data_IF_509805751028
#
_entry.id   IF_509805751028
#
_cell.length_a   1.000
_cell.length_b   1.000
_cell.length_c   1.000
_cell.angle_alpha   90.00
_cell.angle_beta   90.00
_cell.angle_gamma   90.00
#
_symmetry.space_group_name_H-M   'P 1'
#
loop_
_entity.id
_entity.type
_entity.pdbx_description
1 polymer ?
#
# COMPACT_ATOMS: atom_id res chain seq x y z
N UNK A 1 4.53 -10.08 -13.28
CA UNK A 1 3.65 -10.82 -12.31
C UNK A 1 2.64 -9.70 -11.90
N UNK A 2 1.06 -9.92 -12.11
CA UNK A 2 0.32 -8.68 -11.71
C UNK A 2 0.27 -9.02 -10.32
N UNK A 3 0.46 -8.18 -9.44
CA UNK A 3 0.41 -7.74 -8.02
C UNK A 3 -0.26 -6.55 -7.63
N UNK A 4 -1.42 -6.88 -7.17
CA UNK A 4 -2.47 -5.66 -7.17
C UNK A 4 -3.13 -5.92 -5.75
N UNK A 5 -3.03 -5.58 -4.59
CA UNK A 5 -4.06 -5.78 -3.30
C UNK A 5 -5.36 -5.21 -3.78
N UNK A 6 -5.94 -4.08 -4.17
CA UNK A 6 -7.15 -3.75 -4.47
C UNK A 6 -7.47 -2.66 -5.07
N UNK A 7 -8.84 -2.70 -5.78
CA UNK A 7 -8.85 -1.95 -6.99
C UNK A 7 -10.44 -1.62 -6.95
N UNK A 8 -10.71 -0.09 -6.75
CA UNK A 8 -11.98 0.26 -6.97
C UNK A 8 -12.20 1.37 -8.05
N UNK A 9 -13.67 1.48 -8.50
CA UNK A 9 -14.34 1.96 -9.68
C UNK A 9 -15.09 2.91 -9.25
N UNK A 10 -15.40 3.98 -9.67
CA UNK A 10 -16.42 5.40 -9.14
C UNK A 10 -16.56 5.78 -10.29
N UNK A 11 -18.02 5.89 -10.75
CA UNK A 11 -18.70 7.12 -11.60
C UNK A 11 -18.19 8.31 -11.16
N UNK A 12 -18.48 9.18 -12.51
CA UNK A 12 -17.78 10.47 -12.07
C UNK A 12 -19.18 11.37 -10.94
N UNK A 13 -18.06 12.24 -10.41
CA UNK A 13 -18.39 12.73 -9.12
C UNK A 13 -18.70 12.13 -7.97
N UNK A 14 -18.46 10.64 -8.15
CA UNK A 14 -19.18 9.74 -6.81
C UNK A 14 -18.01 9.54 -5.83
N UNK A 15 -18.11 9.58 -4.63
CA UNK A 15 -17.83 9.20 -3.77
C UNK A 15 -17.60 7.78 -2.82
N UNK A 16 -18.70 7.15 -3.82
CA UNK A 16 -18.73 5.34 -3.61
C UNK A 16 -18.03 4.87 -4.51
N UNK A 17 -17.32 3.50 -3.90
CA UNK A 17 -17.11 2.73 -5.42
C UNK A 17 -17.96 2.02 -5.83
N UNK A 18 -17.68 1.50 -7.21
CA UNK A 18 -18.80 0.74 -7.57
C UNK A 18 -18.48 -1.03 -6.91
N UNK A 19 -19.93 -1.69 -6.86
CA UNK A 19 -19.57 -2.79 -7.15
C UNK A 19 -20.27 -3.87 -7.93
N UNK A 20 -19.83 -5.23 -7.98
CA UNK A 20 -20.36 -6.01 -9.30
C UNK A 20 -19.33 -7.53 -8.70
N UNK A 21 -19.97 -8.51 -9.83
CA UNK A 21 -19.42 -9.76 -9.76
C UNK A 21 -18.00 -9.16 -10.12
N UNK A 22 -17.31 -10.10 -9.25
CA UNK A 22 -15.34 -10.41 -9.73
C UNK A 22 -15.42 -11.36 -10.49
N UNK A 23 -14.82 -11.08 -11.78
CA UNK A 23 -14.66 -11.49 -12.40
C UNK A 23 -12.75 -11.73 -13.05
N UNK A 24 -12.42 -12.60 -13.55
CA UNK A 24 -10.39 -12.61 -13.97
C UNK A 24 -10.27 -14.50 -13.73
N UNK A 25 -8.87 -13.89 -14.07
CA UNK A 25 -8.50 -15.42 -14.16
C UNK A 25 -7.77 -16.10 -13.11
N UNK A 26 -8.18 -16.91 -12.61
CA UNK A 26 -8.59 -18.03 -11.42
C UNK A 26 -6.54 -18.47 -11.53
N UNK A 27 -6.46 -18.51 -10.29
CA UNK A 27 -5.20 -19.53 -10.24
C UNK A 27 -4.09 -17.99 -9.57
N UNK A 28 -3.35 -18.46 -8.58
CA UNK A 28 -2.17 -18.25 -8.26
C UNK A 28 -0.90 -18.71 -8.22
N UNK A 29 0.21 -18.31 -8.18
CA UNK A 29 2.13 -18.48 -8.00
C UNK A 29 1.67 -19.23 -6.54
N UNK A 30 1.03 -19.32 -5.57
CA UNK A 30 1.28 -20.13 -4.91
C UNK A 30 0.46 -21.65 -4.59
N UNK A 31 -0.24 -22.08 -5.98
CA UNK A 31 -1.30 -22.57 -5.99
C UNK A 31 -2.25 -23.11 -4.93
N UNK A 32 -2.29 -22.42 -3.70
CA UNK A 32 -3.22 -22.94 -2.69
C UNK A 32 -4.64 -22.20 -2.96
N UNK A 33 -4.75 -21.14 -3.47
CA UNK A 33 -5.71 -19.99 -3.67
C UNK A 33 -5.88 -18.93 -2.65
N UNK A 34 -4.93 -18.96 -2.18
CA UNK A 34 -4.24 -17.50 -0.77
C UNK A 34 -4.12 -16.09 -1.74
N UNK A 35 -4.10 -16.53 -3.42
CA UNK A 35 -3.70 -15.27 -3.95
C UNK A 35 -4.29 -14.92 -5.42
N UNK A 36 -5.66 -14.74 -4.81
CA UNK A 36 -6.90 -15.16 -6.28
C UNK A 36 -7.52 -13.97 -6.94
N UNK A 37 -7.73 -14.19 -7.67
CA UNK A 37 -8.59 -12.40 -8.86
C UNK A 37 -9.37 -11.95 -7.80
N UNK A 38 -9.95 -12.75 -7.08
CA UNK A 38 -10.95 -12.23 -6.01
C UNK A 38 -10.67 -11.24 -5.05
N UNK A 39 -9.24 -11.72 -4.49
CA UNK A 39 -8.32 -10.61 -3.53
C UNK A 39 -8.47 -8.97 -3.86
N UNK A 40 -8.82 -8.70 -5.53
CA UNK A 40 -8.76 -7.25 -5.66
C UNK A 40 -9.45 -6.85 -5.37
N UNK A 41 -11.32 -7.11 -4.77
CA UNK A 41 -11.90 -6.40 -4.45
C UNK A 41 -12.97 -6.70 -2.75
N UNK A 42 -11.84 -7.59 -2.55
CA UNK A 42 -12.35 -8.21 -0.97
C UNK A 42 -12.40 -7.19 -0.06
N UNK A 43 -11.50 -5.87 -0.34
CA UNK A 43 -11.62 -4.57 1.05
C UNK A 43 -10.40 -4.53 1.84
N UNK A 44 -9.67 -5.93 1.04
CA UNK A 44 -8.58 -6.19 2.58
C UNK A 44 -7.40 -5.48 1.55
N UNK A 45 -6.38 -4.67 1.80
CA UNK A 45 -5.05 -3.91 1.22
C UNK A 45 -4.10 -5.16 1.75
N UNK A 46 -4.32 -6.21 2.91
CA UNK A 46 -3.48 -6.96 3.44
C UNK A 46 -3.07 -8.19 2.54
N UNK A 47 -4.49 -8.23 1.62
CA UNK A 47 -4.22 -9.81 0.75
C UNK A 47 -4.05 -8.74 -0.34
N UNK A 48 -4.10 -9.97 -1.84
CA UNK A 48 -3.47 -9.33 -2.94
C UNK A 48 -3.57 -10.64 -3.83
N UNK A 49 -3.96 -10.24 -5.67
CA UNK A 49 -3.72 -11.15 -6.69
C UNK A 49 -2.32 -11.44 -7.00
N UNK A 50 -1.64 -12.48 -7.23
CA UNK A 50 -0.16 -12.61 -7.85
C UNK A 50 -0.59 -13.83 -8.30
N UNK A 51 -0.92 -13.54 -9.99
CA UNK A 51 -1.26 -14.54 -10.74
C UNK A 51 0.35 -15.35 -11.34
N UNK A 52 -0.20 -16.91 -11.53
CA UNK A 52 0.77 -17.98 -11.77
C UNK A 52 1.98 -18.20 -12.65
N UNK A 53 1.49 -17.26 -13.52
CA UNK A 53 2.48 -16.79 -14.83
C UNK A 53 2.87 -15.21 -14.92
N UNK A 54 3.86 -14.81 -15.10
CA UNK A 54 4.49 -13.31 -15.21
C UNK A 54 3.77 -12.55 -15.70
N UNK A 55 2.49 -12.72 -16.99
CA UNK A 55 1.55 -11.87 -17.40
C UNK A 55 0.26 -13.02 -18.00
N UNK A 56 -0.81 -12.11 -18.19
CA UNK A 56 -1.95 -12.87 -18.45
C UNK A 56 -3.09 -13.28 -17.89
N UNK A 57 -2.55 -12.64 -16.35
CA UNK A 57 -3.26 -12.96 -15.00
C UNK A 57 -3.92 -11.33 -15.41
N UNK A 58 -5.63 -11.53 -15.00
CA UNK A 58 -6.37 -10.18 -14.63
C UNK A 58 -7.77 -10.28 -13.77
N UNK A 59 -7.58 -9.14 -13.18
CA UNK A 59 -9.24 -8.87 -12.31
C UNK A 59 -10.13 -7.70 -13.11
N UNK A 60 -11.52 -7.82 -12.48
CA UNK A 60 -12.06 -6.72 -13.04
C UNK A 60 -13.54 -7.12 -12.68
N UNK A 61 -14.32 -6.33 -12.84
CA UNK A 61 -16.01 -6.23 -11.64
C UNK A 61 -16.73 -6.57 -12.85
N UNK A 62 -17.36 -6.77 -13.34
CA UNK A 62 -18.93 -7.32 -14.00
C UNK A 62 -19.84 -6.75 -13.31
N UNK A 63 -20.47 -5.21 -13.75
CA UNK A 63 -21.08 -4.64 -13.32
C UNK A 63 -22.84 -4.91 -13.53
N UNK A 64 -22.90 -5.73 -14.45
CA UNK A 64 -24.13 -6.26 -14.61
C UNK A 64 -25.19 -5.26 -15.78
N UNK A 65 -24.55 -3.76 -15.45
CA UNK A 65 -25.30 -2.79 -16.53
C UNK A 65 -23.98 -2.00 -17.13
N UNK A 66 -23.56 -1.38 -18.14
CA UNK A 66 -22.83 -0.19 -18.65
C UNK A 66 -22.81 0.73 -16.94
N UNK A 67 -21.88 0.98 -16.81
CA UNK A 67 -21.52 2.40 -16.21
C UNK A 67 -20.16 3.40 -16.69
N UNK A 68 -20.35 4.10 -16.66
CA UNK A 68 -19.10 5.00 -17.02
C UNK A 68 -18.72 5.58 -15.83
N UNK A 69 -17.18 4.95 -16.77
CA UNK A 69 -16.04 5.27 -15.25
C UNK A 69 -15.09 6.55 -15.63
N UNK A 70 -15.15 6.91 -14.25
CA UNK A 70 -14.70 8.53 -13.83
C UNK A 70 -13.39 8.36 -13.18
N UNK A 71 -13.17 7.49 -12.29
CA UNK A 71 -12.22 7.59 -11.84
C UNK A 71 -11.46 6.21 -10.96
N UNK A 72 -10.89 5.46 -10.93
CA UNK A 72 -10.13 3.90 -10.57
C UNK A 72 -8.79 4.24 -9.80
N UNK A 73 -8.74 4.01 -8.39
CA UNK A 73 -8.32 3.84 -7.57
C UNK A 73 -7.67 2.26 -7.20
N UNK A 74 -6.46 1.82 -6.92
CA UNK A 74 -5.53 0.67 -6.91
C UNK A 74 -4.96 0.96 -6.28
N UNK A 75 -4.51 0.01 -5.43
CA UNK A 75 -3.53 -0.73 -4.14
C UNK A 75 -2.69 -1.33 -4.57
N UNK A 76 -1.18 -1.34 -4.71
CA UNK A 76 0.11 -2.34 -5.19
C UNK A 76 0.01 -3.77 -3.68
N UNK A 77 0.22 -4.45 -3.81
CA UNK A 77 0.69 -5.56 -3.20
C UNK A 77 1.20 -4.71 -2.11
N UNK A 78 1.49 -4.96 -1.37
CA UNK A 78 2.11 -4.26 0.30
C UNK A 78 1.88 -5.66 1.32
N UNK A 79 3.06 -5.56 2.03
CA UNK A 79 3.35 -6.72 3.23
C UNK A 79 2.95 -5.56 4.34
N UNK A 80 1.59 -4.73 3.99
CA UNK A 80 0.97 -3.78 5.00
C UNK A 80 2.08 -2.89 5.78
N UNK A 81 2.63 -2.29 4.96
CA UNK A 81 4.13 -1.22 5.05
C UNK A 81 3.38 0.39 4.94
N UNK A 82 2.24 0.18 4.25
CA UNK A 82 2.17 1.93 3.65
C UNK A 82 1.68 2.45 4.99
N UNK A 83 1.97 3.85 4.82
CA UNK A 83 1.38 4.87 5.85
C UNK A 83 -0.17 4.83 5.91
N UNK A 84 -0.72 4.38 7.05
CA UNK A 84 -2.29 3.88 7.26
C UNK A 84 -2.71 4.75 8.27
N UNK A 85 -4.06 5.33 7.90
CA UNK A 85 -4.81 6.58 8.64
C UNK A 85 -5.42 5.13 10.28
N UNK A 86 -4.84 6.01 11.32
CA UNK A 86 -4.97 5.52 12.81
C UNK A 86 -3.80 4.53 13.21
N UNK A 87 -2.71 3.99 12.68
CA UNK A 87 -1.83 3.44 13.05
C UNK A 87 -0.48 4.69 13.45
N UNK A 88 0.00 4.10 14.62
CA UNK A 88 0.82 4.85 15.18
C UNK A 88 2.68 4.79 14.93
N UNK A 89 2.91 5.50 14.17
CA UNK A 89 4.73 5.93 13.83
C UNK A 89 5.62 6.70 14.24
N UNK A 90 7.08 6.09 14.57
CA UNK A 90 8.03 6.51 15.29
C UNK A 90 8.87 6.94 14.20
N UNK A 91 9.57 7.77 13.92
CA UNK A 91 10.95 8.40 13.41
C UNK A 91 12.14 8.53 13.74
N UNK A 92 13.19 7.83 13.46
CA UNK A 92 14.17 7.57 13.99
C UNK A 92 15.24 8.59 13.00
N UNK A 93 16.08 9.58 13.78
CA UNK A 93 17.60 9.36 12.62
C UNK A 93 18.76 8.82 13.90
N UNK A 94 19.72 8.70 12.35
CA UNK A 94 20.92 8.14 13.24
C UNK A 94 21.92 9.60 13.45
N UNK A 95 22.00 9.59 14.75
CA UNK A 95 23.14 10.86 14.86
C UNK A 95 24.85 10.71 15.07
N UNK A 96 24.69 8.90 15.44
CA UNK A 96 26.28 8.47 14.89
C UNK A 96 26.10 6.95 15.09
N UNK A 97 26.95 6.63 14.54
CA UNK A 97 27.37 5.00 14.30
C UNK A 97 26.32 4.31 15.37
N UNK A 98 24.91 3.55 15.00
CA UNK A 98 24.25 2.59 16.06
C UNK A 98 23.66 3.62 16.74
N UNK A 99 23.57 5.19 17.15
CA UNK A 99 22.59 5.89 17.84
C UNK A 99 21.35 6.72 17.51
N UNK A 100 20.54 5.61 17.50
CA UNK A 100 18.91 6.14 16.84
C UNK A 100 18.55 7.56 17.95
N UNK A 101 17.99 7.98 17.61
CA UNK A 101 17.07 9.02 18.06
C UNK A 101 15.58 9.32 17.35
N UNK A 102 14.68 9.27 18.49
CA UNK A 102 13.72 9.43 18.05
C UNK A 102 13.23 11.07 17.97
N UNK A 103 12.22 11.39 16.95
CA UNK A 103 11.61 12.74 16.21
C UNK A 103 10.23 12.56 16.94
N UNK A 104 10.05 11.56 17.80
CA UNK A 104 8.66 11.37 18.14
C UNK A 104 7.55 10.41 17.61
N UNK A 105 7.03 10.32 18.27
CA UNK A 105 5.86 9.51 17.55
C UNK A 105 4.59 10.53 16.96
N UNK A 106 3.54 9.81 16.06
CA UNK A 106 2.27 10.85 15.67
C UNK A 106 1.62 9.20 15.06
N UNK A 107 0.29 9.37 15.49
CA UNK A 107 -0.78 8.72 15.19
C UNK A 107 -1.26 8.87 13.57
N UNK A 108 -1.41 8.12 12.72
CA UNK A 108 -1.28 8.85 10.90
C UNK A 108 -2.75 9.10 11.02
N UNK A 109 -3.39 10.35 10.70
CA UNK A 109 -4.47 10.52 9.95
C UNK A 109 -5.24 10.27 8.56
N UNK A 110 -3.93 9.92 8.02
CA UNK A 110 -4.16 10.41 6.45
C UNK A 110 -2.82 9.04 5.76
N UNK A 111 -2.90 8.94 4.64
CA UNK A 111 -1.94 7.89 3.97
C UNK A 111 -0.57 9.35 4.08
N UNK A 112 -0.14 9.76 4.95
CA UNK A 112 1.60 10.51 5.06
C UNK A 112 0.81 11.07 6.38
N UNK A 113 2.69 11.10 6.56
CA UNK A 113 2.99 11.85 7.95
C UNK A 113 3.95 13.19 7.45
N UNK A 114 4.27 13.44 8.84
CA UNK A 114 4.62 15.02 8.73
C UNK A 114 5.44 15.40 10.24
N UNK A 115 6.60 15.04 9.28
CA UNK A 115 7.98 15.15 10.69
C UNK A 115 8.61 15.98 10.26
N UNK A 116 8.95 17.37 11.56
CA UNK A 116 8.86 18.93 11.26
C UNK A 116 10.71 19.10 12.05
N UNK A 117 11.74 19.80 11.45
CA UNK A 117 13.22 19.94 12.45
C UNK A 117 13.61 18.43 12.34
N UNK A 118 13.74 17.73 11.01
CA UNK A 118 14.09 17.26 10.35
C UNK A 118 16.09 17.25 10.26
N UNK A 119 16.97 16.37 11.63
CA UNK A 119 18.57 16.85 10.56
C UNK A 119 18.62 16.35 9.31
N UNK A 120 19.21 17.25 8.77
CA UNK A 120 19.82 16.94 6.65
C UNK A 120 20.61 15.98 6.86
N UNK A 121 20.81 15.42 6.17
CA UNK A 121 21.42 13.99 5.45
C UNK A 121 21.73 13.68 6.65
N UNK A 122 20.95 13.36 7.43
CA UNK A 122 20.82 11.64 8.10
C UNK A 122 20.11 10.69 7.30
N UNK A 123 20.80 9.59 8.26
CA UNK A 123 19.78 8.39 7.97
C UNK A 123 18.41 8.49 8.47
N UNK A 124 17.69 7.60 7.80
CA UNK A 124 16.05 7.89 8.72
C UNK A 124 15.88 6.78 8.74
N UNK A 125 14.91 6.44 9.63
CA UNK A 125 14.13 4.55 9.64
C UNK A 125 13.05 5.17 10.18
N UNK A 126 11.79 4.62 9.51
CA UNK A 126 10.59 4.88 10.17
C UNK A 126 9.65 3.65 10.85
N UNK A 127 9.54 3.38 11.98
CA UNK A 127 8.89 2.10 12.26
C UNK A 127 6.80 2.36 12.47
N UNK A 128 6.40 1.33 12.05
CA UNK A 128 5.54 1.32 12.53
C UNK A 128 5.27 0.53 13.50
N UNK A 129 4.70 0.98 14.91
CA UNK A 129 4.15 0.85 16.41
C UNK A 129 3.02 -0.19 16.24
N UNK A 130 2.05 -0.44 15.30
CA UNK A 130 0.90 -0.89 15.44
C UNK A 130 1.03 -1.96 14.66
N UNK A 131 1.46 -2.53 13.59
CA UNK A 131 1.44 -3.43 12.72
C UNK A 131 3.09 -3.28 11.41
N UNK A 132 3.07 -4.47 10.42
CA UNK A 132 4.02 -4.31 9.28
C UNK A 132 5.35 -5.29 9.93
N UNK A 133 6.19 -5.25 9.44
CA UNK A 133 7.63 -5.31 10.17
C UNK A 133 8.83 -5.38 9.19
N UNK A 134 8.68 -4.91 8.49
CA UNK A 134 9.12 -4.18 7.11
C UNK A 134 9.77 -3.06 7.63
N UNK A 135 11.05 -2.56 8.02
CA UNK A 135 11.00 -1.15 8.00
C UNK A 135 12.30 -1.22 7.61
N UNK A 136 12.77 0.22 6.51
CA UNK A 136 13.91 0.03 5.90
C UNK A 136 14.34 1.48 6.21
N UNK A 137 15.80 1.75 5.53
CA UNK A 137 16.77 3.06 6.26
C UNK A 137 16.49 4.00 4.88
N UNK A 138 16.62 4.69 4.85
CA UNK A 138 16.33 5.89 3.82
C UNK A 138 16.83 6.84 4.13
N UNK A 139 17.41 8.07 3.32
CA UNK A 139 17.87 9.49 3.07
C UNK A 139 16.26 10.11 2.66
N UNK A 140 16.55 11.48 3.10
CA UNK A 140 15.82 12.14 2.29
C UNK A 140 16.38 13.84 2.08
N UNK A 141 16.04 13.56 0.88
CA UNK A 141 17.43 14.65 0.26
C UNK A 141 16.22 15.30 -1.31
N UNK A 142 16.58 16.69 -1.27
CA UNK A 142 15.74 17.04 -2.15
C UNK A 142 14.24 17.10 -2.92
N UNK A 143 13.81 16.84 -1.30
CA UNK A 143 12.15 16.43 -1.25
C UNK A 143 12.40 15.08 -1.81
N UNK A 144 12.61 14.39 -1.93
CA UNK A 144 12.72 12.79 -2.18
C UNK A 144 13.29 11.69 -1.63
N UNK A 145 13.02 10.35 -1.14
CA UNK A 145 12.83 9.35 -0.20
C UNK A 145 14.24 8.59 -1.00
N UNK A 146 15.01 8.26 -0.58
CA UNK A 146 16.33 7.43 -1.24
C UNK A 146 16.26 6.14 -0.32
N UNK A 147 16.17 5.01 -0.82
CA UNK A 147 16.23 3.91 0.37
C UNK A 147 17.95 3.44 0.38
N UNK A 148 17.99 3.15 1.44
CA UNK A 148 19.83 2.43 1.25
C UNK A 148 19.70 0.72 1.63
#
# INVERSE_FOLDING_TARGET
HCNIAEAAFYTPNDTASLKGKVIGTPGCFQKDGSHEYTNVFDGDVTTSFDYIEPSGGWSGLDLGTPKQIGRIVYTPRSYDNYIRSGDDYELFYCARRNNWKSLGDQRSKADSLIYIKIPVNALLLLCNNTRGIQERIFVYTAAEQIWK
#
